data_IF_573052782646
#
_entry.id   IF_573052782646
#
_cell.length_a   1.000
_cell.length_b   1.000
_cell.length_c   1.000
_cell.angle_alpha   90.00
_cell.angle_beta   90.00
_cell.angle_gamma   90.00
#
_symmetry.space_group_name_H-M   'P 1'
#
loop_
_entity.id
_entity.type
_entity.pdbx_description
1 polymer ?
#
# COMPACT_ATOMS: atom_id res chain seq x y z
N UNK A 1 -8.58 -5.33 32.73
CA UNK A 1 -8.65 -6.64 32.24
C UNK A 1 -7.36 -5.98 31.02
N UNK A 2 -6.14 -6.70 31.09
CA UNK A 2 -5.49 -6.79 29.70
C UNK A 2 -5.80 -7.85 29.24
N UNK A 3 -6.71 -7.20 28.09
CA UNK A 3 -6.06 -8.46 26.85
C UNK A 3 -5.19 -8.39 26.09
N UNK A 4 -4.27 -9.46 26.58
CA UNK A 4 -3.20 -9.73 25.74
C UNK A 4 -4.09 -10.08 24.46
N UNK A 5 -3.32 -9.31 23.74
CA UNK A 5 -3.00 -9.46 21.81
C UNK A 5 -2.56 -10.81 21.20
N UNK A 6 -2.81 -12.18 21.75
CA UNK A 6 -2.68 -13.26 21.28
C UNK A 6 -3.55 -13.52 19.56
N UNK A 7 -3.17 -12.77 18.97
CA UNK A 7 -3.24 -13.52 17.69
C UNK A 7 -3.05 -15.08 17.67
N UNK A 8 -4.42 -16.04 17.12
CA UNK A 8 -4.67 -17.01 17.59
C UNK A 8 -3.42 -17.37 16.33
N UNK A 9 -2.66 -18.93 16.61
CA UNK A 9 -1.77 -19.20 16.09
C UNK A 9 -2.30 -19.92 15.01
N UNK A 10 -3.41 -19.99 14.17
CA UNK A 10 -4.13 -19.96 13.13
C UNK A 10 -4.11 -18.89 11.98
N UNK A 11 -3.72 -17.98 12.26
CA UNK A 11 -3.73 -16.70 11.79
C UNK A 11 -1.79 -16.49 10.77
N UNK A 12 -1.19 -17.30 11.25
CA UNK A 12 -0.07 -18.07 10.59
C UNK A 12 -0.38 -18.66 9.03
N UNK A 13 -1.68 -18.71 8.86
CA UNK A 13 -1.67 -18.95 7.07
C UNK A 13 -3.01 -18.08 6.81
N UNK A 14 -3.26 -17.42 6.84
CA UNK A 14 -4.28 -16.48 6.51
C UNK A 14 -3.93 -15.61 4.96
N UNK A 15 -4.02 -16.25 4.07
CA UNK A 15 -4.08 -15.90 2.31
C UNK A 15 -5.05 -15.18 2.27
N UNK A 16 -4.82 -14.29 1.35
CA UNK A 16 -6.07 -13.76 0.65
C UNK A 16 -7.26 -14.48 0.33
N UNK A 17 -7.05 -15.63 -0.37
CA UNK A 17 -7.91 -16.87 -0.37
C UNK A 17 -8.67 -17.57 0.58
N UNK A 18 -8.21 -17.87 1.99
CA UNK A 18 -8.37 -18.51 3.04
C UNK A 18 -8.99 -17.21 3.70
N UNK A 19 -8.78 -15.78 3.80
CA UNK A 19 -9.64 -15.17 4.57
C UNK A 19 -11.01 -15.34 4.74
N UNK A 20 -11.82 -15.09 3.78
CA UNK A 20 -13.23 -15.20 3.13
C UNK A 20 -13.42 -16.47 4.40
N UNK A 21 -12.53 -17.74 4.17
CA UNK A 21 -12.94 -18.75 4.88
C UNK A 21 -12.64 -18.79 6.24
N UNK A 22 -12.03 -18.34 6.69
CA UNK A 22 -11.80 -18.03 8.01
C UNK A 22 -12.67 -17.42 8.90
N UNK A 23 -13.15 -16.37 7.95
CA UNK A 23 -14.38 -14.96 8.75
C UNK A 23 -15.39 -16.61 8.62
N UNK A 24 -15.50 -16.91 7.91
CA UNK A 24 -16.63 -17.35 7.56
C UNK A 24 -17.00 -19.00 8.66
N UNK A 25 -15.52 -19.18 8.82
CA UNK A 25 -15.78 -20.63 9.62
C UNK A 25 -15.39 -20.34 11.48
N UNK A 26 -15.25 -18.94 11.75
CA UNK A 26 -14.77 -18.30 12.72
C UNK A 26 -16.46 -18.42 13.76
N UNK A 27 -15.88 -18.96 15.05
CA UNK A 27 -17.03 -18.95 15.88
C UNK A 27 -17.74 -17.50 16.18
N UNK A 28 -17.30 -16.74 16.23
CA UNK A 28 -17.39 -15.11 16.17
C UNK A 28 -16.60 -14.43 15.01
N UNK A 29 -17.71 -14.15 14.31
CA UNK A 29 -16.69 -13.60 12.67
C UNK A 29 -16.45 -11.91 13.11
N UNK A 30 -17.32 -11.79 13.55
CA UNK A 30 -17.30 -9.73 14.33
C UNK A 30 -15.86 -9.95 15.17
N UNK A 31 -15.76 -10.74 15.66
CA UNK A 31 -13.84 -10.71 17.08
C UNK A 31 -13.33 -10.69 16.29
N UNK A 32 -13.61 -11.22 15.29
CA UNK A 32 -11.96 -11.86 14.49
C UNK A 32 -12.10 -11.00 13.11
N UNK A 33 -13.16 -10.24 12.86
CA UNK A 33 -12.87 -9.29 11.71
C UNK A 33 -11.92 -8.13 12.60
N UNK A 34 -12.21 -7.89 13.93
CA UNK A 34 -11.27 -6.90 14.33
C UNK A 34 -9.83 -7.07 15.09
N UNK A 35 -9.61 -8.30 14.89
CA UNK A 35 -7.94 -8.40 14.62
C UNK A 35 -7.25 -8.46 13.36
N UNK A 36 -8.28 -8.35 12.55
CA UNK A 36 -7.76 -8.32 11.04
C UNK A 36 -7.16 -6.98 10.87
N UNK A 37 -5.78 -6.93 10.41
CA UNK A 37 -5.27 -5.33 9.55
C UNK A 37 -5.70 -5.26 8.69
N UNK A 38 -6.16 -3.59 8.57
CA UNK A 38 -7.45 -3.09 7.92
C UNK A 38 -6.70 -3.16 6.63
N UNK A 39 -5.39 -3.76 6.14
CA UNK A 39 -5.25 -3.96 4.74
C UNK A 39 -5.97 -5.26 4.48
N UNK A 40 -6.00 -6.51 4.77
CA UNK A 40 -6.51 -7.44 5.15
C UNK A 40 -7.97 -7.06 4.89
N UNK A 41 -8.52 -6.69 5.64
CA UNK A 41 -10.02 -5.85 5.31
C UNK A 41 -10.09 -5.13 3.99
N UNK A 42 -9.23 -4.02 3.40
CA UNK A 42 -9.30 -3.69 2.52
C UNK A 42 -9.50 -4.59 1.09
N UNK A 43 -8.60 -5.75 1.27
CA UNK A 43 -8.58 -6.48 0.10
C UNK A 43 -9.46 -7.41 -0.14
N UNK A 44 -10.73 -7.84 1.36
CA UNK A 44 -11.94 -8.21 1.18
C UNK A 44 -12.84 -7.66 0.35
N UNK A 45 -13.14 -6.42 1.11
CA UNK A 45 -14.06 -5.45 0.03
C UNK A 45 -13.71 -5.10 -1.46
N UNK A 46 -12.40 -4.85 -1.74
CA UNK A 46 -12.17 -5.04 -3.10
C UNK A 46 -12.39 -6.26 -4.15
N UNK A 47 -12.28 -7.25 -3.06
CA UNK A 47 -12.89 -8.85 -3.66
C UNK A 47 -14.25 -9.06 -3.80
N UNK A 48 -14.87 -8.89 -2.81
CA UNK A 48 -16.33 -8.34 -2.83
C UNK A 48 -16.97 -7.60 -3.47
N UNK A 49 -16.57 -6.00 -4.10
CA UNK A 49 -17.26 -5.05 -4.35
C UNK A 49 -18.01 -4.34 -2.79
N UNK A 50 -18.07 -3.22 -2.72
CA UNK A 50 -18.39 -2.42 -1.33
C UNK A 50 -19.82 -2.52 -1.27
N UNK A 51 -20.52 -2.74 -2.48
CA UNK A 51 -21.96 -3.06 -2.08
C UNK A 51 -22.45 -4.31 -1.42
N UNK A 52 -21.41 -5.39 -1.56
CA UNK A 52 -21.50 -6.65 -1.66
C UNK A 52 -21.11 -7.04 0.42
N UNK A 53 -20.63 -5.83 0.38
CA UNK A 53 -19.53 -5.95 2.02
C UNK A 53 -20.14 -4.95 3.27
N UNK A 54 -21.29 -5.17 2.95
CA UNK A 54 -22.48 -4.04 4.19
C UNK A 54 -21.92 -5.13 5.86
N UNK A 55 -22.20 -6.22 5.41
CA UNK A 55 -22.24 -6.82 6.52
C UNK A 55 -20.62 -7.32 7.25
N UNK A 56 -19.31 -6.81 6.70
CA UNK A 56 -18.27 -6.47 6.89
C UNK A 56 -17.75 -5.56 7.49
N UNK A 57 -18.82 -4.27 6.86
CA UNK A 57 -18.76 -2.96 7.24
C UNK A 57 -19.45 -2.98 8.56
N UNK A 58 -20.56 -3.55 8.90
CA UNK A 58 -20.90 -3.58 9.92
C UNK A 58 -20.64 -4.58 10.79
N UNK A 59 -19.62 -5.52 11.45
CA UNK A 59 -18.95 -6.03 12.12
C UNK A 59 -17.24 -5.15 12.51
N UNK A 60 -17.00 -4.40 11.65
CA UNK A 60 -15.38 -3.38 11.57
C UNK A 60 -15.65 -2.58 12.69
N UNK A 61 -14.43 -2.74 13.15
CA UNK A 61 -14.44 -1.36 14.07
C UNK A 61 -14.82 0.22 13.21
N UNK A 62 -15.09 0.68 14.31
CA UNK A 62 -14.98 2.59 13.96
C UNK A 62 -13.78 2.18 13.48
N UNK A 63 -13.00 2.51 13.86
CA UNK A 63 -11.52 3.09 13.37
C UNK A 63 -10.91 2.09 12.15
N UNK A 64 -11.63 0.84 12.36
CA UNK A 64 -11.05 -0.01 10.63
C UNK A 64 -12.11 0.83 9.99
N UNK A 65 -13.40 1.14 9.76
CA UNK A 65 -14.20 1.54 8.82
C UNK A 65 -13.62 3.12 8.46
N UNK A 66 -13.17 3.71 8.90
CA UNK A 66 -12.55 5.14 8.62
C UNK A 66 -10.96 4.43 7.69
N UNK A 67 -10.67 4.15 8.38
CA UNK A 67 -9.16 3.18 7.51
C UNK A 67 -9.67 2.80 5.95
N UNK A 68 -10.68 1.50 6.16
CA UNK A 68 -10.97 1.51 4.94
C UNK A 68 -11.49 2.60 3.66
N UNK A 69 -12.63 3.88 4.40
CA UNK A 69 -12.46 5.11 3.40
C UNK A 69 -11.32 5.56 3.60
N UNK A 70 -10.31 6.13 4.25
CA UNK A 70 -9.01 6.59 3.78
C UNK A 70 -8.50 6.07 2.83
N UNK A 71 -8.62 4.47 2.58
CA UNK A 71 -7.58 3.62 1.48
C UNK A 71 -8.82 3.91 0.29
N UNK A 72 -10.56 4.05 0.18
CA UNK A 72 -11.69 3.58 -0.59
C UNK A 72 -11.33 5.29 -1.42
N UNK A 73 -11.87 6.14 -0.72
CA UNK A 73 -11.90 7.43 -0.85
C UNK A 73 -10.58 8.72 -1.33
N UNK A 74 -9.84 7.72 -1.18
CA UNK A 74 -8.46 8.99 -1.73
C UNK A 74 -7.60 8.48 -2.72
N UNK A 75 -7.85 9.09 -3.74
CA UNK A 75 -6.22 8.80 -5.09
C UNK A 75 -5.10 9.52 -4.97
N UNK A 76 -4.51 9.14 -4.20
CA UNK A 76 -2.99 9.98 -4.12
C UNK A 76 -3.63 11.11 -2.69
N UNK A 77 -3.31 12.56 -3.27
CA UNK A 77 -3.88 13.84 -2.50
C UNK A 77 -5.12 13.97 -2.85
N UNK A 78 -6.04 13.31 -4.00
CA UNK A 78 -7.24 14.02 -4.11
C UNK A 78 -8.77 13.49 -3.73
N UNK A 79 -9.33 13.81 -3.31
CA UNK A 79 -10.32 12.92 -2.50
C UNK A 79 -11.22 12.91 -3.38
N UNK A 80 -12.05 11.09 -3.50
CA UNK A 80 -12.79 10.90 -4.32
C UNK A 80 -14.22 10.65 -4.63
N UNK A 81 -15.19 11.50 -4.64
CA UNK A 81 -16.23 11.81 -3.87
C UNK A 81 -17.26 11.17 -4.80
N UNK A 82 -16.64 10.64 -6.12
CA UNK A 82 -17.84 9.12 -6.09
C UNK A 82 -17.76 7.73 -5.12
N UNK A 83 -16.61 7.56 -4.97
CA UNK A 83 -16.36 6.60 -3.95
C UNK A 83 -16.90 6.79 -2.89
N UNK A 84 -16.92 7.85 -2.05
CA UNK A 84 -17.77 8.61 -0.89
C UNK A 84 -18.78 8.06 -1.02
N UNK A 85 -19.59 8.57 -2.27
CA UNK A 85 -21.09 8.62 -2.62
C UNK A 85 -21.85 6.96 -2.74
N UNK A 86 -20.85 5.97 -3.10
CA UNK A 86 -20.98 4.31 -2.71
C UNK A 86 -20.84 4.00 -1.43
N UNK A 87 -20.10 4.41 -0.31
CA UNK A 87 -20.31 4.45 1.06
C UNK A 87 -21.85 4.85 1.71
N UNK A 88 -22.00 6.01 1.02
CA UNK A 88 -23.02 6.40 1.77
C UNK A 88 -24.76 5.37 1.59
N UNK A 89 -24.35 4.96 0.09
CA UNK A 89 -25.32 4.39 -0.89
C UNK A 89 -25.46 2.65 0.11
N UNK A 90 -24.30 2.42 0.52
CA UNK A 90 -24.87 1.04 1.55
C UNK A 90 -25.75 0.77 2.26
N UNK A 91 -26.71 1.94 2.45
CA UNK A 91 -27.51 1.43 3.69
C UNK A 91 -28.94 1.57 2.33
N UNK A 92 -28.53 1.49 1.15
CA UNK A 92 -29.64 1.74 0.10
C UNK A 92 -31.00 0.16 0.20
N UNK A 93 -29.99 -0.50 0.58
CA UNK A 93 -30.24 -2.24 0.53
C UNK A 93 -31.18 -2.46 1.66
N UNK A 94 -30.80 -2.41 2.43
CA UNK A 94 -31.29 -2.13 3.76
C UNK A 94 -32.12 -1.24 4.10
N UNK A 95 -33.48 -1.85 4.82
CA UNK A 95 -34.37 -0.69 5.88
C UNK A 95 -33.81 -0.10 7.29
N UNK A 96 -32.47 -0.60 7.64
CA UNK A 96 -32.13 -0.21 8.63
C UNK A 96 -31.16 1.01 8.42
N UNK A 97 -31.25 2.35 9.39
CA UNK A 97 -29.95 3.48 9.42
C UNK A 97 -28.95 2.99 10.52
N UNK A 98 -28.66 2.16 10.83
CA UNK A 98 -27.89 1.51 11.87
C UNK A 98 -26.12 1.69 11.30
N UNK A 99 -26.41 0.94 10.25
CA UNK A 99 -25.42 0.82 9.31
C UNK A 99 -24.88 2.41 8.72
N UNK A 100 -25.53 3.36 8.55
CA UNK A 100 -25.28 4.63 8.23
C UNK A 100 -24.85 5.22 9.39
N UNK A 101 -25.83 5.57 10.15
CA UNK A 101 -25.20 6.01 11.90
C UNK A 101 -23.70 5.49 12.27
N UNK A 102 -23.48 4.16 12.12
CA UNK A 102 -21.82 3.80 11.81
C UNK A 102 -20.89 4.52 11.21
N UNK A 103 -21.28 4.98 9.60
CA UNK A 103 -20.59 5.40 8.82
C UNK A 103 -20.33 6.67 9.00
N UNK A 104 -21.49 7.61 9.65
CA UNK A 104 -20.86 9.07 10.24
C UNK A 104 -20.29 9.45 11.23
N UNK A 105 -20.22 8.02 11.85
CA UNK A 105 -19.15 7.88 12.64
C UNK A 105 -17.99 7.80 12.41
N UNK A 106 -17.65 6.75 11.70
CA UNK A 106 -16.35 7.09 10.99
C UNK A 106 -15.73 8.06 9.78
N UNK A 107 -16.73 8.54 9.35
CA UNK A 107 -15.94 9.72 8.19
C UNK A 107 -15.50 10.74 8.82
N UNK A 108 -14.33 11.38 8.38
CA UNK A 108 -13.88 12.58 8.97
C UNK A 108 -14.80 13.36 9.17
N UNK A 109 -14.97 14.57 9.65
CA UNK A 109 -15.80 15.42 9.45
C UNK A 109 -15.79 16.71 8.64
N UNK A 110 -14.15 16.65 8.09
CA UNK A 110 -13.66 17.84 7.10
C UNK A 110 -14.36 17.42 5.79
N UNK A 111 -14.49 15.92 5.66
CA UNK A 111 -14.86 15.86 4.28
C UNK A 111 -16.37 15.75 4.26
N UNK A 112 -17.01 15.78 5.24
CA UNK A 112 -18.77 15.89 5.45
C UNK A 112 -18.69 17.58 4.81
N UNK A 113 -17.34 18.60 5.80
CA UNK A 113 -17.49 20.30 5.36
C UNK A 113 -17.36 20.31 3.55
N UNK A 114 -16.68 19.55 3.50
CA UNK A 114 -15.72 19.56 2.07
C UNK A 114 -17.66 19.50 1.30
N UNK A 115 -17.92 18.54 1.08
CA UNK A 115 -19.79 18.08 0.69
C UNK A 115 -19.92 19.02 0.68
N UNK A 116 -20.32 19.81 2.14
CA UNK A 116 -21.58 21.10 2.21
C UNK A 116 -21.00 22.23 1.45
N UNK A 117 -19.62 22.29 1.05
CA UNK A 117 -18.84 23.41 0.44
C UNK A 117 -19.55 23.52 -0.27
N UNK A 118 -19.43 22.67 -1.37
CA UNK A 118 -19.22 22.37 -2.63
C UNK A 118 -21.20 21.81 -2.92
N UNK A 119 -21.99 21.52 -2.28
CA UNK A 119 -23.17 21.14 -2.60
C UNK A 119 -24.00 21.53 -1.98
N UNK A 120 -23.99 22.01 -1.10
CA UNK A 120 -24.97 22.84 0.42
C UNK A 120 -25.23 24.07 0.08
N UNK A 121 -26.34 25.08 -0.47
CA UNK A 121 -26.39 26.16 -0.41
C UNK A 121 -27.33 26.79 0.97
N UNK A 122 -27.01 27.64 1.62
CA UNK A 122 -27.00 27.24 3.07
C UNK A 122 -27.22 29.37 3.19
N UNK A 123 -28.50 29.70 3.66
CA UNK A 123 -28.52 31.05 3.91
C UNK A 123 -29.16 31.57 5.50
N UNK A 124 -28.10 31.80 6.31
CA UNK A 124 -28.67 32.12 8.02
C UNK A 124 -28.85 33.79 8.21
N UNK A 125 -30.00 33.84 8.83
CA UNK A 125 -30.97 34.96 9.20
C UNK A 125 -30.71 35.10 10.92
N UNK A 126 -30.61 36.29 11.02
CA UNK A 126 -30.51 36.62 12.39
C UNK A 126 -32.12 36.75 13.37
N UNK A 127 -33.07 36.68 12.20
CA UNK A 127 -34.45 36.88 12.64
C UNK A 127 -34.95 35.44 11.85
N UNK A 128 -36.04 35.05 12.01
CA UNK A 128 -36.87 33.98 11.26
C UNK A 128 -37.45 34.36 10.32
N UNK A 129 -37.28 33.84 9.02
CA UNK A 129 -37.72 34.38 8.01
C UNK A 129 -38.98 33.49 6.87
N UNK A 130 -40.23 34.01 6.20
CA UNK A 130 -41.32 33.37 5.80
C UNK A 130 -41.38 34.04 4.70
N UNK A 131 -41.62 34.07 3.32
CA UNK A 131 -40.65 32.82 3.08
C UNK A 131 -40.33 32.28 2.43
N UNK A 132 -39.72 31.39 2.08
CA UNK A 132 -38.60 30.34 2.22
C UNK A 132 -38.11 30.77 0.58
N UNK A 133 -36.65 31.02 1.01
CA UNK A 133 -36.12 31.25 -0.58
C UNK A 133 -36.22 30.86 -1.97
N UNK A 134 -36.57 29.78 -2.02
CA UNK A 134 -36.80 29.15 -3.13
C UNK A 134 -37.19 27.71 -3.05
N UNK A 135 -37.48 27.14 -4.39
CA UNK A 135 -37.80 25.44 -4.67
C UNK A 135 -36.62 25.21 -3.82
N UNK A 136 -37.20 24.15 -3.04
CA UNK A 136 -36.05 22.82 -2.62
C UNK A 136 -35.31 23.44 -1.60
N UNK A 137 -35.75 24.29 -1.08
CA UNK A 137 -35.05 25.16 0.60
C UNK A 137 -35.57 24.26 1.66
N UNK A 138 -35.30 23.89 2.84
CA UNK A 138 -35.95 23.32 4.12
C UNK A 138 -35.37 24.05 4.85
N UNK A 139 -35.73 24.04 6.11
CA UNK A 139 -35.33 24.87 7.68
C UNK A 139 -35.20 23.52 8.53
N UNK A 140 -34.54 23.64 9.28
CA UNK A 140 -34.50 22.61 10.49
C UNK A 140 -34.52 23.71 11.90
N UNK A 141 -34.79 25.11 11.72
CA UNK A 141 -34.81 26.04 12.71
C UNK A 141 -36.07 26.70 12.56
N UNK A 142 -36.85 26.62 11.77
CA UNK A 142 -37.94 27.62 11.88
C UNK A 142 -38.02 28.61 10.93
N UNK A 143 -36.84 28.93 9.85
CA UNK A 143 -36.62 29.89 9.63
C UNK A 143 -35.40 30.87 9.69
N UNK A 144 -34.73 30.55 10.54
CA UNK A 144 -33.47 30.55 10.66
C UNK A 144 -32.71 30.52 9.95
N UNK A 145 -32.41 29.18 9.63
CA UNK A 145 -30.92 28.54 8.84
C UNK A 145 -31.90 28.15 7.63
N UNK A 146 -31.41 28.45 6.49
CA UNK A 146 -32.03 27.43 4.78
C UNK A 146 -31.25 26.70 4.26
N UNK A 147 -31.52 25.59 4.05
CA UNK A 147 -30.45 24.94 3.29
C UNK A 147 -31.03 24.14 2.28
N UNK A 148 -30.11 24.01 1.37
CA UNK A 148 -30.54 23.30 -0.40
C UNK A 148 -29.29 22.18 -0.31
N UNK A 149 -29.44 20.84 -0.81
CA UNK A 149 -28.73 20.17 -1.83
C UNK A 149 -28.72 20.87 -3.21
N UNK A 150 -27.71 21.25 -3.38
CA UNK A 150 -27.65 22.15 -4.75
C UNK A 150 -27.14 21.20 -5.78
N UNK A 151 -27.34 19.82 -6.22
CA UNK A 151 -26.70 19.52 -7.63
C UNK A 151 -27.79 18.61 -8.84
N UNK A 152 -27.43 18.48 -9.77
CA UNK A 152 -28.20 17.88 -10.38
C UNK A 152 -28.67 16.63 -10.62
N UNK A 153 -27.58 15.54 -9.78
CA UNK A 153 -27.95 14.15 -9.90
C UNK A 153 -28.91 14.34 -8.66
N UNK A 154 -30.27 13.63 -9.16
CA UNK A 154 -31.12 13.09 -7.98
C UNK A 154 -30.77 12.32 -7.06
N UNK A 155 -29.64 11.00 -7.18
CA UNK A 155 -29.04 10.27 -6.64
C UNK A 155 -27.93 10.65 -5.47
N UNK A 156 -27.42 11.33 -5.69
CA UNK A 156 -26.55 12.08 -4.83
C UNK A 156 -27.34 13.15 -4.34
N UNK A 157 -28.14 13.84 -4.99
CA UNK A 157 -28.82 14.85 -3.75
C UNK A 157 -29.76 14.04 -2.51
N UNK A 158 -30.16 13.15 -3.12
CA UNK A 158 -30.66 12.15 -1.76
C UNK A 158 -29.86 11.20 -0.77
N UNK A 159 -28.67 11.25 -1.08
CA UNK A 159 -27.54 10.92 -0.31
C UNK A 159 -26.94 12.05 0.77
N UNK A 160 -27.02 13.25 0.04
CA UNK A 160 -26.48 13.94 0.62
C UNK A 160 -27.60 14.51 1.46
N UNK A 161 -28.77 15.03 1.23
CA UNK A 161 -29.63 15.15 1.83
C UNK A 161 -30.49 14.01 3.15
N UNK A 162 -30.36 12.90 3.32
CA UNK A 162 -30.14 11.72 3.83
C UNK A 162 -29.01 12.16 4.97
N UNK A 163 -27.45 11.83 4.62
CA UNK A 163 -26.63 12.62 5.42
C UNK A 163 -26.06 13.79 6.24
N UNK A 164 -27.29 14.80 5.69
CA UNK A 164 -27.33 15.84 6.59
C UNK A 164 -28.65 15.69 7.45
N UNK A 165 -29.45 15.19 7.08
CA UNK A 165 -30.64 14.50 8.51
C UNK A 165 -30.56 13.80 9.37
N UNK A 166 -29.57 12.36 9.20
CA UNK A 166 -28.50 12.11 10.16
C UNK A 166 -27.91 12.48 11.22
N UNK A 167 -27.04 13.61 10.95
CA UNK A 167 -26.17 14.14 11.65
C UNK A 167 -27.13 15.21 12.27
N UNK A 168 -28.40 15.54 11.83
CA UNK A 168 -29.02 16.43 12.59
C UNK A 168 -29.69 15.59 13.77
N UNK A 169 -29.95 14.76 13.26
CA UNK A 169 -30.78 13.90 14.28
C UNK A 169 -30.10 13.40 15.67
N UNK A 170 -28.58 12.84 15.11
CA UNK A 170 -27.08 12.47 16.16
C UNK A 170 -26.87 13.58 16.84
N UNK A 171 -26.42 14.95 16.13
CA UNK A 171 -26.25 16.11 16.93
C UNK A 171 -26.52 17.59 16.33
N UNK A 172 -27.46 18.09 16.26
CA UNK A 172 -27.96 19.52 16.40
C UNK A 172 -26.69 20.13 16.08
N UNK A 173 -26.16 20.41 17.12
CA UNK A 173 -24.73 21.09 17.57
C UNK A 173 -23.46 20.98 16.20
N UNK A 174 -23.19 19.59 15.58
CA UNK A 174 -22.50 19.36 15.15
C UNK A 174 -22.63 20.03 13.93
N UNK A 175 -23.65 19.17 13.23
CA UNK A 175 -25.09 19.83 12.20
C UNK A 175 -24.52 21.49 12.19
N UNK A 176 -25.00 22.40 12.84
CA UNK A 176 -24.72 23.52 13.18
C UNK A 176 -23.40 23.92 12.88
N UNK A 177 -22.55 23.66 13.05
CA UNK A 177 -21.14 23.84 13.26
C UNK A 177 -20.71 23.06 11.81
N UNK A 178 -21.01 22.19 11.12
CA UNK A 178 -20.18 21.90 9.85
C UNK A 178 -21.32 23.28 8.68
N UNK A 179 -22.34 23.62 8.97
CA UNK A 179 -22.94 24.53 8.14
C UNK A 179 -21.69 25.94 8.03
N UNK A 180 -21.74 26.48 9.33
CA UNK A 180 -20.86 27.65 9.73
C UNK A 180 -19.20 27.45 9.10
N UNK A 181 -18.89 26.34 8.51
CA UNK A 181 -17.20 26.03 8.17
C UNK A 181 -16.99 26.37 6.60
N UNK A 182 -18.41 26.74 5.77
CA UNK A 182 -18.15 27.39 4.28
C UNK A 182 -17.96 29.02 5.09
N UNK A 183 -17.99 29.25 5.95
CA UNK A 183 -17.94 31.15 5.74
C UNK A 183 -16.26 31.18 6.65
N UNK A 184 -15.40 30.07 6.79
CA UNK A 184 -14.02 30.00 7.43
C UNK A 184 -12.83 29.42 6.81
N UNK A 185 -13.42 28.14 5.81
CA UNK A 185 -12.42 27.18 5.29
C UNK A 185 -12.89 27.70 3.48
N UNK A 186 -12.21 27.07 2.99
CA UNK A 186 -12.47 27.01 1.32
C UNK A 186 -11.91 25.37 1.34
N UNK A 187 -13.15 25.05 0.31
CA UNK A 187 -13.16 23.63 -0.02
C UNK A 187 -11.65 22.89 -0.38
N UNK A 188 -10.58 23.65 -0.77
CA UNK A 188 -8.82 22.98 -0.91
C UNK A 188 -8.25 22.92 0.24
N UNK A 189 -8.52 24.26 1.46
CA UNK A 189 -8.05 23.75 2.81
C UNK A 189 -8.74 22.63 3.29
N UNK A 190 -10.21 22.24 3.56
CA UNK A 190 -10.49 21.16 4.35
C UNK A 190 -10.06 19.94 3.67
N UNK A 191 -10.32 19.50 2.32
CA UNK A 191 -9.49 18.67 1.59
C UNK A 191 -8.17 18.26 1.75
N UNK A 192 -7.32 19.47 1.90
CA UNK A 192 -5.78 19.57 2.48
C UNK A 192 -5.77 18.68 4.08
N UNK A 193 -6.68 19.34 4.95
CA UNK A 193 -6.31 19.00 6.18
C UNK A 193 -7.22 17.99 6.08
N UNK A 194 -8.14 17.29 5.38
CA UNK A 194 -8.65 16.07 5.67
C UNK A 194 -7.10 14.96 4.94
N UNK A 195 -6.63 15.22 3.99
CA UNK A 195 -5.57 14.51 3.47
C UNK A 195 -4.54 14.18 4.84
N UNK A 196 -3.89 15.41 5.35
CA UNK A 196 -3.26 15.34 6.12
C UNK A 196 -4.07 14.39 7.33
N UNK A 197 -4.95 14.47 8.34
CA UNK A 197 -5.16 13.60 9.14
C UNK A 197 -5.38 11.65 8.76
N UNK A 198 -5.64 11.82 7.36
CA UNK A 198 -5.47 10.51 6.91
C UNK A 198 -4.03 10.15 6.60
N UNK A 199 -2.97 10.78 6.44
CA UNK A 199 -1.81 10.49 6.58
C UNK A 199 -1.90 10.03 8.22
N UNK A 200 -1.95 10.92 8.97
CA UNK A 200 -1.67 10.29 10.06
C UNK A 200 -2.18 9.36 10.77
N UNK A 201 -2.97 9.10 10.02
CA UNK A 201 -4.20 7.89 10.21
C UNK A 201 -3.77 6.55 9.74
N UNK A 202 -2.69 6.90 8.51
CA UNK A 202 -2.64 5.26 7.37
C UNK A 202 -0.64 5.25 8.06
N UNK A 203 -0.22 6.59 8.63
CA UNK A 203 1.52 5.98 9.38
C UNK A 203 0.97 5.05 10.82
N UNK A 204 0.21 5.50 11.41
CA UNK A 204 0.11 4.16 12.64
C UNK A 204 -0.38 3.21 12.22
N UNK A 205 -0.92 3.11 11.13
CA UNK A 205 -1.19 1.62 10.45
C UNK A 205 0.62 0.87 9.63
N UNK A 206 1.59 1.58 9.63
CA UNK A 206 2.45 1.18 9.09
C UNK A 206 2.60 2.02 7.79
N UNK A 207 2.03 2.88 7.33
CA UNK A 207 1.83 3.16 5.83
C UNK A 207 2.37 4.49 5.66
N UNK A 208 3.64 4.39 5.24
CA UNK A 208 4.29 6.05 5.04
C UNK A 208 3.78 6.76 4.32
N UNK A 209 4.07 7.96 4.49
CA UNK A 209 3.70 9.33 3.73
C UNK A 209 5.02 9.11 2.35
N UNK A 210 4.84 9.86 1.20
CA UNK A 210 5.54 9.43 0.30
C UNK A 210 7.14 9.88 0.45
N UNK A 211 7.23 11.14 1.77
CA UNK A 211 8.72 11.46 1.50
C UNK A 211 9.17 10.50 2.42
N UNK A 212 8.72 9.66 3.22
CA UNK A 212 8.87 8.40 4.58
C UNK A 212 9.26 7.20 3.31
N UNK A 213 8.59 6.58 2.64
CA UNK A 213 8.58 6.14 1.39
C UNK A 213 9.63 6.14 0.65
N UNK A 214 9.98 7.43 0.21
CA UNK A 214 11.49 7.56 -0.46
C UNK A 214 12.46 7.11 0.28
N UNK A 215 12.40 7.76 1.52
CA UNK A 215 13.75 7.38 2.15
C UNK A 215 13.90 5.97 2.50
N UNK A 216 12.93 5.31 2.85
CA UNK A 216 13.11 3.87 3.37
C UNK A 216 13.88 3.06 1.97
N UNK A 217 13.11 4.07 0.48
CA UNK A 217 13.51 3.22 -0.53
C UNK A 217 15.11 3.95 -1.36
N UNK A 218 15.77 4.22 -0.57
CA UNK A 218 16.96 5.10 -0.67
C UNK A 218 18.05 4.43 -0.94
N UNK A 219 19.00 3.88 -2.32
CA UNK A 219 19.59 2.75 -2.22
C UNK A 219 20.93 3.29 -1.07
N UNK A 220 21.50 1.94 -0.57
CA UNK A 220 22.63 2.22 0.19
C UNK A 220 23.71 1.31 0.15
N UNK A 221 24.87 2.23 -0.23
CA UNK A 221 26.30 1.81 -0.47
C UNK A 221 26.78 0.51 0.13
N UNK A 222 27.12 -0.38 -0.25
CA UNK A 222 27.60 -1.37 0.44
C UNK A 222 28.81 -1.12 1.39
N UNK A 223 29.83 -0.44 0.96
CA UNK A 223 30.39 -0.29 2.00
C UNK A 223 30.30 0.65 3.29
N UNK A 224 28.98 1.34 3.19
CA UNK A 224 28.15 1.59 4.14
C UNK A 224 27.81 1.08 4.91
N UNK A 225 26.87 0.16 4.93
CA UNK A 225 26.51 -1.60 5.54
C UNK A 225 27.52 -1.92 6.33
N UNK A 226 28.76 -1.99 5.82
CA UNK A 226 30.18 -2.80 6.39
C UNK A 226 30.31 -1.81 7.73
N UNK A 227 30.33 -0.79 7.17
CA UNK A 227 31.16 0.02 8.30
C UNK A 227 30.14 -0.12 9.61
N UNK A 228 28.64 -0.03 9.16
CA UNK A 228 27.70 -0.39 10.72
C UNK A 228 27.55 -1.94 11.06
N UNK A 229 28.16 -2.87 10.34
CA UNK A 229 28.15 -3.74 11.12
C UNK A 229 29.62 -3.67 12.10
N UNK A 230 30.77 -3.48 11.53
CA UNK A 230 31.58 -3.02 12.15
C UNK A 230 31.59 -2.04 13.46
N UNK A 231 30.66 -1.45 13.22
CA UNK A 231 30.61 -0.27 14.47
C UNK A 231 30.14 -0.77 15.64
N UNK A 232 29.10 -2.39 15.53
CA UNK A 232 28.21 -2.60 16.51
C UNK A 232 27.00 -2.20 16.72
N UNK A 233 26.39 -1.13 16.34
CA UNK A 233 25.34 -0.42 17.00
C UNK A 233 24.18 -1.52 16.91
N UNK A 234 23.45 -1.08 18.11
CA UNK A 234 22.45 -2.00 18.16
C UNK A 234 21.06 -1.21 17.11
N UNK A 235 20.49 -1.80 16.47
CA UNK A 235 19.36 -1.88 15.42
C UNK A 235 18.46 -1.01 16.22
N UNK A 236 17.53 0.21 15.96
CA UNK A 236 17.08 1.03 16.15
C UNK A 236 15.77 0.07 16.27
N UNK A 237 14.61 -0.11 17.79
CA UNK A 237 13.03 -0.02 17.63
C UNK A 237 12.68 0.41 16.62
N UNK A 238 11.98 -0.44 16.08
CA UNK A 238 10.68 -0.13 15.00
C UNK A 238 9.11 -0.21 15.68
N UNK A 239 8.35 0.80 15.70
CA UNK A 239 7.43 0.45 16.55
C UNK A 239 6.83 -0.72 15.68
N UNK A 240 6.25 -1.07 16.72
CA UNK A 240 5.31 -2.79 16.40
C UNK A 240 4.21 -2.37 14.99
N UNK A 241 4.34 -2.78 13.89
CA UNK A 241 3.36 -2.74 12.91
C UNK A 241 2.65 -4.01 12.83
N UNK A 242 1.65 -4.09 12.83
CA UNK A 242 0.71 -5.58 12.60
C UNK A 242 0.99 -6.09 10.77
N UNK A 243 1.49 -7.66 11.21
CA UNK A 243 1.95 -7.91 10.32
C UNK A 243 0.75 -8.26 8.95
N UNK A 244 1.16 -7.92 7.69
CA UNK A 244 0.04 -7.59 6.76
C UNK A 244 0.37 -8.93 6.33
N UNK A 245 0.04 -10.33 6.60
CA UNK A 245 0.13 -12.04 6.12
C UNK A 245 0.13 -12.03 4.82
N UNK A 246 -1.20 -11.72 4.13
CA UNK A 246 -0.51 -11.74 2.15
C UNK A 246 0.69 -11.48 1.61
N UNK A 247 1.37 -10.87 2.53
CA UNK A 247 2.22 -10.15 1.72
C UNK A 247 3.57 -11.10 2.39
N UNK A 248 4.17 -11.59 3.14
CA UNK A 248 4.95 -12.12 4.25
C UNK A 248 5.16 -13.79 3.12
N UNK A 249 4.53 -14.04 3.11
CA UNK A 249 4.22 -14.98 2.32
C UNK A 249 5.59 -15.67 1.07
N UNK A 250 6.05 -17.02 1.32
CA UNK A 250 7.06 -17.52 0.64
C UNK A 250 8.98 -17.04 0.66
N UNK A 251 8.81 -16.31 1.87
CA UNK A 251 10.67 -15.96 2.53
C UNK A 251 11.23 -17.26 2.85
N UNK A 252 10.71 -18.73 3.07
CA UNK A 252 11.75 -19.47 3.43
C UNK A 252 12.33 -20.44 1.88
N UNK A 253 12.01 -20.07 0.64
CA UNK A 253 12.49 -20.46 -0.40
C UNK A 253 13.78 -19.97 -1.11
N UNK A 254 14.01 -18.61 -0.48
CA UNK A 254 15.03 -18.05 -1.00
C UNK A 254 16.26 -18.07 0.14
N UNK A 255 17.05 -17.90 0.23
CA UNK A 255 18.28 -18.62 1.10
C UNK A 255 19.84 -17.15 0.78
N UNK A 256 20.27 -16.79 1.75
CA UNK A 256 20.44 -16.75 3.11
C UNK A 256 18.61 -16.55 4.17
N UNK A 257 18.65 -15.24 3.45
CA UNK A 257 17.16 -14.96 4.15
C UNK A 257 16.34 -15.92 4.93
N UNK A 258 15.80 -17.18 4.22
CA UNK A 258 14.99 -18.17 4.90
C UNK A 258 15.72 -18.82 5.79
N UNK A 259 16.90 -18.73 5.94
CA UNK A 259 17.97 -19.06 7.03
C UNK A 259 17.83 -18.53 8.45
N UNK A 260 17.42 -16.99 8.24
CA UNK A 260 17.30 -16.26 9.33
C UNK A 260 16.38 -16.52 10.00
N UNK A 261 15.17 -16.44 9.23
CA UNK A 261 13.76 -16.64 9.43
C UNK A 261 13.31 -17.61 10.39
N UNK A 262 14.50 -18.65 10.13
CA UNK A 262 14.17 -20.51 10.85
C UNK A 262 15.12 -20.20 11.86
N UNK A 263 15.63 -19.47 12.45
CA UNK A 263 16.66 -19.10 14.01
C UNK A 263 16.02 -17.86 14.71
N UNK A 264 15.23 -17.69 14.13
CA UNK A 264 14.59 -16.40 15.24
C UNK A 264 13.70 -16.95 15.96
N UNK A 265 13.90 -16.26 17.21
CA UNK A 265 12.70 -16.76 18.21
C UNK A 265 11.53 -15.93 18.06
N UNK A 266 10.22 -15.87 18.92
CA UNK A 266 9.22 -15.24 18.77
C UNK A 266 9.04 -13.70 18.90
N UNK A 267 9.88 -13.24 19.52
CA UNK A 267 10.05 -11.82 19.64
C UNK A 267 10.65 -11.39 18.57
N UNK A 268 11.58 -11.97 18.28
CA UNK A 268 12.13 -11.32 16.63
C UNK A 268 11.60 -11.97 15.30
N UNK A 269 10.59 -12.65 15.19
CA UNK A 269 9.83 -12.50 14.12
C UNK A 269 8.91 -11.52 13.72
N UNK A 270 8.39 -11.40 15.34
CA UNK A 270 7.40 -10.24 15.41
C UNK A 270 8.08 -8.94 14.88
N UNK A 271 9.06 -8.47 15.23
CA UNK A 271 10.21 -7.46 14.97
C UNK A 271 10.41 -7.50 13.63
N UNK A 272 10.70 -8.44 12.97
CA UNK A 272 11.22 -9.15 11.41
C UNK A 272 9.83 -8.72 10.66
N UNK A 273 8.52 -9.10 10.59
CA UNK A 273 7.61 -9.26 10.96
C UNK A 273 6.73 -7.34 10.06
N UNK A 274 7.12 -6.63 11.47
CA UNK A 274 6.82 -5.31 11.21
C UNK A 274 7.67 -4.44 10.52
N UNK A 275 8.96 -4.78 10.51
CA UNK A 275 9.75 -4.25 9.07
C UNK A 275 9.47 -4.39 7.95
N UNK A 276 9.55 -5.93 7.83
CA UNK A 276 9.28 -6.71 6.59
C UNK A 276 7.69 -5.49 5.82
N UNK A 277 6.79 -5.80 6.85
CA UNK A 277 5.86 -4.79 6.15
C UNK A 277 5.97 -3.03 6.11
N UNK A 278 7.08 -2.53 7.25
CA UNK A 278 7.14 -1.19 6.40
C UNK A 278 7.66 -1.13 5.32
N UNK A 279 8.71 -2.02 5.33
CA UNK A 279 9.64 -2.03 3.61
C UNK A 279 8.14 -2.11 2.98
N UNK A 280 7.56 -3.12 2.69
CA UNK A 280 6.48 -3.69 2.03
C UNK A 280 5.69 -2.22 1.57
N UNK A 281 4.78 -1.82 2.79
CA UNK A 281 4.34 -0.47 2.52
C UNK A 281 4.77 0.80 1.67
N UNK A 282 6.25 0.52 2.46
CA UNK A 282 7.19 1.94 1.48
C UNK A 282 7.38 1.76 0.08
N UNK A 283 7.26 0.58 -0.59
CA UNK A 283 7.28 -0.07 -1.74
C UNK A 283 6.20 0.36 -2.48
N UNK A 284 5.13 -0.17 -2.08
CA UNK A 284 4.25 0.19 -2.63
C UNK A 284 3.77 1.47 -2.81
N UNK A 285 3.74 2.44 -1.67
CA UNK A 285 3.76 3.90 -1.68
C UNK A 285 4.27 3.93 -2.80
N UNK A 286 6.13 3.89 -2.78
CA UNK A 286 7.09 4.58 -3.26
C UNK A 286 6.72 4.18 -5.23
N UNK A 287 6.43 3.01 -5.52
CA UNK A 287 6.07 2.33 -7.06
C UNK A 287 4.58 2.30 -7.36
N UNK A 288 3.57 2.99 -6.40
CA UNK A 288 2.65 3.56 -6.71
C UNK A 288 1.47 2.10 -7.08
N UNK A 289 1.74 1.14 -6.54
CA UNK A 289 1.47 -0.10 -6.64
C UNK A 289 -0.02 0.07 -5.42
N UNK A 290 -1.34 -0.29 -6.42
CA UNK A 290 -2.29 -0.70 -5.60
C UNK A 290 -2.33 -2.42 -4.76
N UNK A 291 -2.59 -1.90 -3.34
CA UNK A 291 -2.38 -2.99 -2.66
C UNK A 291 -3.54 -4.71 -2.65
N UNK A 292 -4.55 -3.99 -3.49
CA UNK A 292 -5.23 -5.20 -3.89
C UNK A 292 -5.04 -5.53 -5.26
N UNK A 293 -3.96 -5.57 -5.87
CA UNK A 293 -3.21 -5.80 -7.39
C UNK A 293 -2.83 -7.21 -7.09
N UNK A 294 -3.18 -8.08 -6.17
CA UNK A 294 -2.57 -9.27 -5.71
C UNK A 294 -1.15 -9.13 -6.60
N UNK A 295 -1.42 -9.69 -8.15
CA UNK A 295 -0.13 -10.03 -8.75
C UNK A 295 1.09 -9.05 -9.09
N UNK A 296 0.55 -7.51 -9.05
CA UNK A 296 1.94 -6.63 -8.74
C UNK A 296 2.36 -6.43 -7.04
N UNK A 297 1.65 -6.80 -6.42
CA UNK A 297 1.84 -7.28 -4.65
C UNK A 297 2.84 -8.42 -4.37
N UNK A 298 2.41 -9.40 -5.54
CA UNK A 298 3.23 -10.74 -5.12
C UNK A 298 4.60 -10.25 -6.31
N UNK A 299 4.67 -9.65 -7.62
CA UNK A 299 6.07 -9.51 -8.06
C UNK A 299 6.77 -8.22 -7.38
N UNK A 300 6.20 -7.49 -6.50
CA UNK A 300 7.24 -6.00 -5.38
C UNK A 300 7.88 -7.12 -4.40
N UNK A 301 6.88 -8.00 -3.91
CA UNK A 301 7.20 -8.95 -2.44
C UNK A 301 8.46 -9.56 -3.32
N UNK A 302 8.64 -10.33 -4.17
CA UNK A 302 9.51 -11.21 -4.69
C UNK A 302 10.86 -10.43 -4.39
N UNK A 303 10.49 -8.97 -5.38
CA UNK A 303 11.98 -7.89 -5.55
C UNK A 303 12.66 -7.20 -4.51
N UNK A 304 11.49 -7.37 -3.43
CA UNK A 304 11.97 -6.78 -2.06
C UNK A 304 12.66 -7.63 -1.22
N UNK A 305 11.94 -8.80 -1.02
CA UNK A 305 13.28 -10.44 -1.19
C UNK A 305 14.18 -10.20 -1.65
N UNK A 306 14.15 -10.28 -2.86
CA UNK A 306 15.31 -10.55 -3.58
C UNK A 306 16.57 -9.58 -3.32
N UNK A 307 16.07 -8.41 -3.37
CA UNK A 307 16.78 -7.03 -2.92
C UNK A 307 17.87 -7.19 -1.66
N UNK A 308 16.97 -7.28 -0.25
CA UNK A 308 17.04 -8.15 0.74
C UNK A 308 18.35 -9.13 1.19
N UNK A 309 17.84 -10.12 0.56
CA UNK A 309 18.85 -11.43 -0.23
C UNK A 309 20.22 -11.10 -0.65
N UNK A 310 20.06 -10.45 -1.96
CA UNK A 310 21.22 -9.83 -2.28
C UNK A 310 21.98 -9.33 -1.52
N UNK A 311 22.05 -8.31 -0.65
CA UNK A 311 22.28 -7.87 0.00
C UNK A 311 23.60 -9.02 1.78
N UNK A 312 22.16 -9.72 2.16
CA UNK A 312 22.99 -10.60 2.81
C UNK A 312 23.63 -11.48 2.49
N UNK A 313 24.04 -12.30 0.88
CA UNK A 313 24.99 -12.81 0.30
C UNK A 313 25.95 -11.93 0.18
N UNK A 314 25.98 -10.42 -0.52
CA UNK A 314 27.02 -9.90 -0.52
C UNK A 314 28.00 -9.53 0.76
N UNK A 315 27.27 -9.52 1.50
CA UNK A 315 27.81 -9.24 2.87
C UNK A 315 28.33 -10.19 3.99
N UNK A 316 27.51 -11.30 3.49
CA UNK A 316 28.33 -12.70 3.78
C UNK A 316 29.49 -13.49 3.41
N UNK A 317 29.71 -13.07 2.06
CA UNK A 317 31.06 -13.11 1.32
C UNK A 317 32.03 -12.08 1.58
N UNK A 318 31.24 -10.79 2.69
CA UNK A 318 32.55 -10.26 2.34
C UNK A 318 33.52 -9.67 4.34
N UNK A 319 32.39 -10.01 4.80
CA UNK A 319 32.67 -10.94 6.53
C UNK A 319 32.74 -12.21 6.76
N UNK A 320 32.05 -13.03 6.33
CA UNK A 320 32.35 -13.97 7.19
C UNK A 320 31.25 -14.42 8.03
N UNK A 321 30.54 -13.54 8.39
CA UNK A 321 29.71 -13.45 9.48
C UNK A 321 27.92 -14.35 8.95
N UNK A 322 27.33 -15.08 10.16
CA UNK A 322 26.61 -16.01 9.70
C UNK A 322 25.40 -14.77 9.43
N UNK A 323 23.96 -14.94 8.71
CA UNK A 323 23.33 -14.16 7.82
C UNK A 323 22.10 -13.31 9.28
N UNK A 324 21.91 -14.38 10.06
CA UNK A 324 21.17 -14.03 11.24
C UNK A 324 21.91 -12.67 11.65
N UNK A 325 23.19 -13.13 12.03
CA UNK A 325 23.85 -12.05 13.25
C UNK A 325 24.04 -10.81 12.53
N UNK A 326 23.65 -10.74 10.57
CA UNK A 326 24.47 -9.88 9.94
C UNK A 326 22.54 -8.84 10.17
N UNK A 327 21.38 -9.79 10.16
CA UNK A 327 20.33 -9.02 10.12
C UNK A 327 19.81 -8.56 11.38
N UNK A 328 20.27 -9.34 12.51
CA UNK A 328 20.89 -8.67 13.98
C UNK A 328 21.58 -7.00 14.07
N UNK A 329 22.34 -7.18 13.84
CA UNK A 329 22.94 -5.37 13.37
C UNK A 329 22.55 -4.75 12.54
N UNK A 330 22.29 -5.07 11.32
CA UNK A 330 21.51 -4.08 10.18
C UNK A 330 20.24 -4.04 10.52
N UNK A 331 19.37 -4.89 10.62
CA UNK A 331 17.78 -4.97 10.52
C UNK A 331 18.15 -5.01 9.08
N UNK A 332 16.14 -4.74 8.66
CA UNK A 332 15.90 -5.41 7.00
C UNK A 332 15.63 -4.17 5.91
N UNK A 333 15.91 -2.89 7.02
CA UNK A 333 15.95 -1.40 5.79
C UNK A 333 17.15 -1.76 5.19
N UNK A 334 18.05 -1.45 6.17
CA UNK A 334 19.36 -1.44 5.51
C UNK A 334 19.74 -2.89 4.50
N UNK A 335 19.14 -3.64 4.61
CA UNK A 335 19.77 -4.56 3.98
C UNK A 335 19.00 -4.84 2.58
N UNK A 336 17.33 -4.51 2.68
CA UNK A 336 16.97 -4.14 1.46
C UNK A 336 17.57 -2.54 0.93
N UNK A 337 17.64 -1.72 1.89
CA UNK A 337 18.52 -0.42 1.05
C UNK A 337 19.76 -0.46 0.13
N UNK A 338 20.71 -1.40 0.81
CA UNK A 338 21.71 -1.93 -0.41
C UNK A 338 21.84 -2.89 -0.77
N UNK A 339 20.38 -4.17 -1.20
CA UNK A 339 20.18 -4.35 -2.33
C UNK A 339 19.86 -3.48 -3.61
N UNK A 340 18.82 -2.86 -3.09
CA UNK A 340 18.58 -1.56 -4.20
C UNK A 340 19.19 -1.03 -4.87
N UNK A 341 20.65 -0.75 -4.15
CA UNK A 341 22.26 -0.12 -4.68
C UNK A 341 22.44 -1.31 -5.52
N UNK A 342 22.44 -2.58 -5.45
CA UNK A 342 23.16 -3.41 -6.68
C UNK A 342 22.08 -3.97 -7.74
N UNK A 343 20.79 -3.94 -7.58
CA UNK A 343 20.01 -3.54 -8.67
C UNK A 343 19.95 -2.25 -9.54
N UNK A 344 20.19 -1.24 -8.71
CA UNK A 344 20.26 0.10 -9.49
C UNK A 344 21.45 0.28 -10.11
N UNK A 345 22.69 -0.40 -9.87
CA UNK A 345 23.90 -0.21 -10.64
C UNK A 345 23.45 -1.21 -11.74
N UNK A 346 22.78 -2.78 -11.56
CA UNK A 346 22.55 -2.78 -13.06
C UNK A 346 21.84 -1.40 -14.24
N UNK A 347 20.85 -1.39 -13.57
CA UNK A 347 19.72 -0.32 -13.94
C UNK A 347 20.49 1.12 -14.92
N UNK A 348 21.31 0.93 -13.93
CA UNK A 348 22.36 2.63 -14.80
C UNK A 348 22.82 1.81 -15.55
N UNK A 349 23.51 0.74 -15.73
CA UNK A 349 24.51 0.25 -16.29
C UNK A 349 23.40 -0.15 -18.12
N UNK A 350 22.15 -0.74 -17.89
CA UNK A 350 21.40 -1.16 -18.72
C UNK A 350 20.39 0.24 -19.92
N UNK A 351 20.85 1.20 -18.78
CA UNK A 351 19.91 2.80 -19.12
C UNK A 351 21.22 3.28 -20.36
N UNK A 352 22.47 2.76 -20.45
CA UNK A 352 23.66 3.11 -21.39
C UNK A 352 23.79 2.88 -22.56
N UNK A 353 22.65 1.44 -23.23
CA UNK A 353 22.24 1.17 -24.26
C UNK A 353 21.86 2.03 -25.04
N UNK A 354 21.80 2.28 -25.98
CA UNK A 354 21.19 3.19 -26.97
C UNK A 354 19.75 2.31 -27.34
N UNK A 355 18.92 2.79 -27.98
CA UNK A 355 17.36 2.26 -28.21
C UNK A 355 17.52 2.01 -29.61
N UNK A 356 18.85 2.46 -30.89
CA UNK A 356 19.15 1.65 -32.06
C UNK A 356 19.93 0.60 -31.81
N UNK A 357 21.02 0.70 -30.18
CA UNK A 357 21.64 -0.39 -30.10
C UNK A 357 20.97 -1.77 -29.73
N UNK A 358 19.70 -1.19 -29.06
CA UNK A 358 18.35 -2.01 -28.90
C UNK A 358 17.85 -2.78 -30.11
N UNK A 359 17.63 -2.13 -31.34
CA UNK A 359 17.02 -2.73 -32.45
C UNK A 359 18.06 -3.00 -33.44
N UNK A 360 19.08 -2.77 -33.40
CA UNK A 360 20.13 -2.81 -34.02
C UNK A 360 20.55 -4.66 -33.34
N UNK A 361 20.60 -4.58 -32.16
CA UNK A 361 20.81 -5.88 -31.66
C UNK A 361 19.77 -6.97 -32.09
N UNK A 362 18.49 -6.81 -32.93
CA UNK A 362 17.32 -7.37 -33.33
C UNK A 362 17.95 -8.94 -33.89
N UNK A 363 19.32 -8.71 -33.81
CA UNK A 363 20.01 -10.20 -33.98
C UNK A 363 19.41 -11.25 -32.95
N UNK A 364 19.80 -10.51 -31.81
CA UNK A 364 19.17 -11.37 -30.36
C UNK A 364 18.10 -11.12 -29.73
N UNK A 365 16.88 -11.20 -29.80
CA UNK A 365 15.53 -10.64 -28.71
C UNK A 365 15.97 -11.53 -27.38
N UNK A 366 17.39 -11.70 -26.47
CA UNK A 366 17.09 -12.32 -25.13
C UNK A 366 18.11 -10.93 -24.98
N UNK A 367 19.05 -10.35 -25.57
CA UNK A 367 19.76 -9.47 -25.43
C UNK A 367 18.57 -7.85 -25.27
N UNK A 368 17.53 -7.62 -25.91
CA UNK A 368 16.45 -6.91 -26.22
C UNK A 368 15.81 -6.73 -24.39
N UNK A 369 15.38 -8.17 -24.09
CA UNK A 369 14.53 -8.98 -23.30
C UNK A 369 15.26 -8.58 -21.96
N UNK A 370 16.48 -8.91 -21.95
CA UNK A 370 17.30 -8.62 -20.63
C UNK A 370 17.68 -7.26 -20.81
N UNK A 371 18.09 -5.99 -20.95
CA UNK A 371 18.19 -5.06 -20.84
C UNK A 371 16.52 -4.29 -20.43
N UNK A 372 15.46 -4.72 -21.18
CA UNK A 372 14.23 -3.90 -20.96
C UNK A 372 13.67 -4.55 -19.57
N UNK A 373 14.12 -5.65 -19.09
CA UNK A 373 13.85 -6.02 -17.59
C UNK A 373 14.45 -4.85 -16.53
N UNK A 374 15.81 -5.06 -16.94
CA UNK A 374 17.09 -3.79 -16.01
C UNK A 374 16.74 -2.84 -16.25
N UNK A 375 15.87 -2.23 -16.78
CA UNK A 375 15.24 -0.86 -17.30
C UNK A 375 13.95 -0.70 -16.34
N UNK A 376 13.43 -1.40 -16.03
CA UNK A 376 11.92 -1.00 -15.23
C UNK A 376 12.35 -0.67 -14.20
N UNK A 377 11.59 -0.03 -13.49
CA UNK A 377 11.38 1.03 -12.11
C UNK A 377 12.81 0.02 -11.04
N UNK A 378 11.67 -0.94 -10.79
CA UNK A 378 12.27 -2.34 -10.15
C UNK A 378 13.59 -3.02 -11.32
N UNK A 379 14.31 -3.27 -11.52
CA UNK A 379 15.01 -4.17 -12.36
C UNK A 379 14.24 -5.54 -11.85
N UNK A 380 14.45 -6.20 -13.36
CA UNK A 380 14.19 -8.08 -13.56
C UNK A 380 15.13 -8.17 -14.11
N UNK A 381 14.74 -9.85 -14.26
CA UNK A 381 15.44 -10.69 -15.22
C UNK A 381 14.48 -11.75 -16.02
N UNK A 382 14.16 -12.23 -17.27
CA UNK A 382 13.96 -13.06 -17.90
C UNK A 382 13.96 -14.43 -17.26
N UNK A 383 12.78 -14.97 -17.40
CA UNK A 383 12.66 -16.14 -16.74
C UNK A 383 13.91 -17.34 -17.84
N UNK A 384 14.47 -16.67 -18.65
CA UNK A 384 15.11 -17.81 -20.06
C UNK A 384 16.64 -17.36 -19.17
N UNK A 385 16.87 -16.45 -18.41
CA UNK A 385 17.97 -15.96 -18.06
C UNK A 385 18.70 -17.02 -16.62
N UNK A 386 19.99 -18.05 -17.07
CA UNK A 386 20.05 -18.60 -16.23
C UNK A 386 21.01 -17.81 -15.24
N UNK A 387 21.80 -18.56 -13.39
CA UNK A 387 22.57 -18.18 -12.79
C UNK A 387 23.52 -18.26 -13.18
N UNK A 388 24.49 -19.35 -14.37
CA UNK A 388 25.42 -19.17 -14.94
C UNK A 388 25.44 -17.93 -15.62
N UNK A 389 24.73 -17.33 -16.27
CA UNK A 389 24.93 -16.33 -17.61
C UNK A 389 24.28 -17.30 -18.84
N UNK A 390 23.95 -18.51 -19.09
CA UNK A 390 23.54 -19.21 -20.06
C UNK A 390 22.09 -19.14 -20.23
N UNK A 391 21.33 -19.12 -21.56
CA UNK A 391 19.80 -18.88 -21.84
C UNK A 391 19.57 -20.12 -22.34
N UNK A 392 17.87 -20.33 -21.47
CA UNK A 392 17.11 -21.35 -21.31
C UNK A 392 16.19 -21.38 -22.57
N UNK A 393 16.39 -22.09 -23.37
CA UNK A 393 15.63 -22.47 -24.59
C UNK A 393 14.53 -23.45 -24.52
N UNK A 394 13.20 -24.19 -25.04
CA UNK A 394 12.95 -24.75 -25.07
C UNK A 394 13.45 -25.83 -26.25
N UNK A 395 13.00 -27.15 -26.65
CA UNK A 395 13.81 -28.37 -27.38
C UNK A 395 13.06 -27.71 -29.14
N UNK A 396 12.66 -26.65 -29.22
CA UNK A 396 11.91 -25.61 -30.40
C UNK A 396 12.95 -24.41 -30.05
N UNK A 397 13.95 -23.99 -29.60
CA UNK A 397 14.62 -22.92 -29.48
C UNK A 397 13.92 -21.73 -28.99
N UNK A 398 12.68 -21.90 -28.44
CA UNK A 398 12.25 -20.62 -28.04
C UNK A 398 12.44 -20.21 -26.37
N UNK A 399 12.82 -19.27 -26.23
CA UNK A 399 12.92 -18.31 -24.79
C UNK A 399 11.94 -18.87 -24.28
N UNK A 400 11.88 -19.11 -22.97
CA UNK A 400 10.82 -19.19 -21.60
C UNK A 400 10.43 -17.45 -21.76
N UNK A 401 9.29 -17.13 -21.51
CA UNK A 401 8.39 -16.05 -21.49
C UNK A 401 8.44 -15.38 -19.55
N UNK A 402 8.45 -14.27 -19.32
CA UNK A 402 8.29 -13.56 -18.09
C UNK A 402 9.26 -13.05 -17.48
N UNK A 403 9.13 -12.20 -16.37
CA UNK A 403 10.35 -12.02 -15.79
C UNK A 403 10.22 -12.54 -14.45
N UNK A 404 10.97 -12.60 -13.31
CA UNK A 404 11.14 -12.65 -12.68
C UNK A 404 12.21 -11.85 -11.54
N UNK A 405 12.38 -11.84 -10.49
CA UNK A 405 13.14 -10.77 -9.10
C UNK A 405 14.28 -11.47 -9.54
N UNK A 406 15.54 -10.69 -9.07
CA UNK A 406 17.20 -10.84 -9.38
C UNK A 406 17.26 -10.99 -7.65
N UNK A 407 16.87 -12.15 -7.58
CA UNK A 407 16.90 -13.11 -5.91
C UNK A 407 18.30 -13.59 -4.99
N UNK A 408 19.75 -13.82 -6.05
CA UNK A 408 21.02 -14.42 -5.87
C UNK A 408 21.74 -13.48 -6.41
N UNK A 409 22.86 -13.02 -5.86
CA UNK A 409 24.14 -12.71 -6.28
C UNK A 409 24.82 -13.12 -7.41
N UNK A 410 25.01 -14.37 -8.14
CA UNK A 410 24.92 -14.84 -8.70
C UNK A 410 24.64 -14.39 -10.26
N UNK A 411 23.04 -14.38 -10.20
CA UNK A 411 22.26 -13.99 -10.95
C UNK A 411 22.99 -12.78 -11.46
N UNK A 412 22.76 -12.04 -10.68
CA UNK A 412 23.46 -10.69 -10.25
C UNK A 412 24.64 -10.35 -10.89
N UNK A 413 25.81 -11.07 -10.82
CA UNK A 413 27.32 -11.11 -11.38
C UNK A 413 26.61 -11.46 -12.70
N UNK A 414 25.80 -12.60 -13.05
CA UNK A 414 26.03 -13.19 -14.04
C UNK A 414 25.87 -12.26 -15.21
N UNK A 415 24.37 -11.01 -14.70
CA UNK A 415 24.04 -9.93 -15.42
C UNK A 415 25.17 -9.00 -15.81
N UNK A 416 25.66 -8.60 -15.03
CA UNK A 416 26.79 -8.14 -15.08
C UNK A 416 27.95 -8.32 -15.57
N UNK A 417 28.22 -9.41 -16.17
CA UNK A 417 29.06 -9.85 -16.90
C UNK A 417 28.53 -10.07 -18.30
N UNK A 418 27.15 -10.55 -18.60
CA UNK A 418 26.33 -10.05 -19.68
C UNK A 418 26.14 -8.58 -20.31
N UNK A 419 26.06 -7.67 -19.06
CA UNK A 419 26.37 -6.34 -20.16
C UNK A 419 27.69 -5.63 -20.33
N UNK A 420 28.79 -6.49 -19.58
CA UNK A 420 29.92 -6.00 -19.58
C UNK A 420 30.69 -6.72 -21.34
N UNK A 421 29.92 -7.72 -21.57
CA UNK A 421 30.02 -8.58 -22.84
C UNK A 421 29.81 -7.61 -23.99
N UNK A 422 28.52 -7.07 -23.87
CA UNK A 422 27.64 -6.14 -25.09
C UNK A 422 28.17 -4.64 -25.35
N UNK A 423 28.78 -4.69 -23.85
CA UNK A 423 29.64 -3.35 -23.96
C UNK A 423 31.21 -3.21 -24.85
N UNK A 424 31.49 -4.36 -24.92
CA UNK A 424 32.99 -4.29 -25.63
C UNK A 424 33.31 -3.48 -27.01
N UNK A 425 34.26 -3.15 -27.50
CA UNK A 425 34.65 -2.74 -28.88
C UNK A 425 34.07 -3.59 -29.53
N UNK A 426 33.52 -3.22 -30.86
CA UNK A 426 33.13 -4.47 -31.84
C UNK A 426 34.78 -5.00 -32.53
N UNK A 427 34.64 -6.10 -32.32
CA UNK A 427 35.29 -7.50 -32.28
C UNK A 427 35.72 -6.69 -33.88
N UNK A 428 36.89 -6.01 -33.86
CA UNK A 428 37.56 -6.03 -35.48
C UNK A 428 37.93 -6.93 -36.50
N UNK A 429 36.73 -7.38 -37.29
CA UNK A 429 37.44 -8.61 -38.02
C UNK A 429 38.99 -8.71 -38.82
N UNK A 430 39.22 -9.33 -38.07
CA UNK A 430 40.82 -9.92 -38.40
C UNK A 430 40.37 -10.85 -39.98
N UNK A 431 40.62 -10.25 -40.85
CA UNK A 431 41.06 -11.07 -42.12
C UNK A 431 39.97 -11.94 -42.65
#
# INVERSE_FOLDING_TARGET
MNCSKEIPARARHLTSRTLPKLVFEAELPEQFIRTLPVQSLYLALKHNGLSSSADLIAAASVEQCRLLIDFDCWQKDSFVEENFMEWLSLCDADQSLDLLHKIIKCIDLKLVALMISRYVQIHVHQEPTDPSPGEGFFTPDRGYTWVKVNTTDSHRQFLLARLLAAIFEASAEIFYQLMSVKGIATATVLEEEAYQDKQKRLAAEGIPDREYAHEINTPLEPAALQHELETKHEKAAVEMIPAVLPMLYDTETIQPLGEVLKHLDLEAIEQFESEFTLIMNAALVRWSIEVFNYEEVTKLSSKVKGAINLALELTLQKTGMAALEIYRHAGLQKLYACGLNLLFRLQKRAHKFSVETLQAAASEAATFAIVAGLRQALPEMPNFFLPDGTLKADPSGVLAKGYKAIEHLTEWESLQRFLDQQNGPPTQNTH
#
